data_IF_665092465890
#
_entry.id   IF_665092465890
#
_cell.length_a   1.000
_cell.length_b   1.000
_cell.length_c   1.000
_cell.angle_alpha   90.00
_cell.angle_beta   90.00
_cell.angle_gamma   90.00
#
_symmetry.space_group_name_H-M   'P 1'
#
loop_
_entity.id
_entity.type
_entity.pdbx_description
1 polymer ?
#
# COMPACT_ATOMS: atom_id res chain seq x y z
N UNK A 1 9.29 15.81 -27.96
CA UNK A 1 8.31 15.82 -27.03
C UNK A 1 8.80 14.78 -25.98
N UNK A 2 9.81 15.98 -24.38
CA UNK A 2 10.10 15.49 -23.93
C UNK A 2 9.16 14.78 -22.38
N UNK A 3 9.27 13.73 -21.96
CA UNK A 3 8.42 13.22 -20.49
C UNK A 3 8.77 13.96 -19.55
N UNK A 4 7.27 14.54 -18.71
CA UNK A 4 7.75 14.95 -17.92
C UNK A 4 8.31 14.33 -16.76
N UNK A 5 9.27 14.38 -16.36
CA UNK A 5 10.11 13.65 -15.18
C UNK A 5 9.34 13.55 -14.13
N UNK A 6 8.68 12.73 -13.35
CA UNK A 6 8.24 12.87 -12.06
C UNK A 6 9.40 13.11 -10.94
N UNK A 7 8.60 13.82 -9.99
CA UNK A 7 9.77 14.08 -9.01
C UNK A 7 8.66 14.12 -7.60
N UNK A 8 9.61 13.72 -6.75
CA UNK A 8 8.34 12.72 -5.43
C UNK A 8 8.60 14.79 -4.58
N UNK A 9 7.47 14.50 -3.99
CA UNK A 9 7.14 15.54 -3.67
C UNK A 9 7.90 15.72 -2.16
N UNK A 10 8.13 17.23 -1.90
CA UNK A 10 9.00 17.77 -1.10
C UNK A 10 8.06 18.02 0.05
N UNK A 11 9.01 17.40 1.56
CA UNK A 11 8.66 17.36 2.86
C UNK A 11 8.38 19.09 3.45
N UNK A 12 7.65 19.85 4.03
CA UNK A 12 6.47 18.29 4.69
C UNK A 12 5.45 17.96 3.83
N UNK A 13 5.02 16.63 4.17
CA UNK A 13 3.75 16.54 4.20
C UNK A 13 3.32 15.44 4.93
N UNK A 14 1.66 15.39 4.63
CA UNK A 14 0.76 14.23 5.64
C UNK A 14 0.94 12.60 4.85
N UNK A 15 0.81 11.89 5.47
CA UNK A 15 0.90 10.31 4.26
C UNK A 15 -0.39 10.62 3.34
N UNK A 16 -1.17 11.13 4.31
CA UNK A 16 -2.80 11.29 2.97
C UNK A 16 -2.07 12.37 1.95
N UNK A 17 -1.95 13.28 1.68
CA UNK A 17 -1.33 14.11 0.70
C UNK A 17 -0.32 13.54 -0.24
N UNK A 18 0.86 12.31 0.63
CA UNK A 18 1.92 11.83 -0.17
C UNK A 18 1.27 10.83 -1.03
N UNK A 19 0.16 10.30 -0.76
CA UNK A 19 -0.34 9.68 -1.69
C UNK A 19 -1.98 9.75 -2.37
N UNK A 20 -1.86 11.41 -2.70
CA UNK A 20 -2.10 11.73 -3.54
C UNK A 20 -1.57 12.20 -4.68
N UNK A 21 0.12 11.95 -4.38
CA UNK A 21 0.86 12.70 -5.59
C UNK A 21 0.87 11.76 -6.30
N UNK A 22 1.21 12.46 -7.92
CA UNK A 22 1.72 11.90 -9.05
C UNK A 22 2.95 11.01 -8.98
N UNK A 23 3.84 10.90 -7.66
CA UNK A 23 5.14 9.94 -7.57
C UNK A 23 4.12 8.59 -6.95
N UNK A 24 3.88 8.84 -5.83
CA UNK A 24 3.12 7.95 -5.34
C UNK A 24 1.70 6.98 -6.27
N UNK A 25 1.03 7.75 -7.08
CA UNK A 25 0.59 7.33 -7.90
C UNK A 25 1.10 6.31 -9.19
N UNK A 26 1.73 6.69 -9.73
CA UNK A 26 2.89 6.32 -10.23
C UNK A 26 3.79 4.98 -10.01
N UNK A 27 3.91 4.98 -8.29
CA UNK A 27 4.62 3.81 -8.09
C UNK A 27 3.76 2.44 -8.02
N UNK A 28 2.28 3.26 -7.44
CA UNK A 28 1.34 2.34 -7.22
C UNK A 28 1.08 1.56 -8.81
N UNK A 29 0.87 2.42 -9.36
CA UNK A 29 0.44 1.34 -11.17
C UNK A 29 1.81 1.05 -11.45
N UNK A 30 2.74 1.07 -11.02
CA UNK A 30 4.11 -0.16 -11.64
C UNK A 30 3.80 -1.51 -11.53
N UNK A 31 3.51 -1.49 -9.19
CA UNK A 31 3.66 -2.31 -8.99
C UNK A 31 1.69 -2.96 -9.24
N UNK A 32 0.73 -2.37 -9.60
CA UNK A 32 -0.45 -3.37 -9.62
C UNK A 32 -0.64 -3.66 -11.39
N UNK A 33 0.27 -3.08 -12.37
CA UNK A 33 0.32 -3.38 -13.48
C UNK A 33 1.29 -4.49 -13.48
N UNK A 34 1.74 -5.48 -12.76
CA UNK A 34 2.70 -6.24 -13.44
C UNK A 34 1.66 -7.34 -13.34
N UNK A 35 1.82 -7.75 -14.58
CA UNK A 35 0.73 -8.88 -14.69
C UNK A 35 0.92 -10.30 -13.69
N UNK A 36 2.58 -10.48 -12.89
CA UNK A 36 2.40 -11.51 -12.06
C UNK A 36 2.18 -11.19 -10.63
N UNK A 37 1.67 -9.75 -10.38
CA UNK A 37 1.19 -9.41 -8.96
C UNK A 37 0.40 -9.98 -8.22
N UNK A 38 0.64 -10.78 -6.78
CA UNK A 38 -0.30 -11.30 -6.24
C UNK A 38 -0.38 -10.61 -4.77
N UNK A 39 -1.84 -11.01 -4.31
CA UNK A 39 -2.09 -10.56 -2.58
C UNK A 39 -1.25 -11.17 -1.85
N UNK A 40 -0.35 -10.19 -1.13
CA UNK A 40 0.80 -10.05 -0.06
C UNK A 40 0.16 -11.36 0.83
N UNK A 41 -1.37 -11.57 1.31
CA UNK A 41 -1.87 -11.88 1.96
C UNK A 41 -1.84 -13.40 1.56
N UNK A 42 -3.39 -13.07 0.79
CA UNK A 42 -4.20 -14.78 0.52
C UNK A 42 -3.30 -14.87 -1.15
N UNK A 43 -2.56 -14.42 -1.57
CA UNK A 43 -1.78 -15.11 -2.73
C UNK A 43 -2.49 -15.12 -4.40
N UNK A 44 -3.80 -14.96 -4.18
CA UNK A 44 -4.49 -14.56 -5.38
C UNK A 44 -4.06 -13.60 -6.54
N UNK A 45 -4.24 -13.78 -7.66
CA UNK A 45 -3.45 -12.75 -9.19
C UNK A 45 -4.21 -11.74 -9.15
N UNK A 46 -4.19 -10.87 -9.64
CA UNK A 46 -4.91 -9.76 -9.85
C UNK A 46 -5.34 -10.19 -11.39
N UNK A 47 -4.24 -10.28 -12.08
CA UNK A 47 -4.52 -10.64 -13.52
C UNK A 47 -4.42 -12.03 -14.04
N UNK A 48 -5.38 -12.42 -14.60
CA UNK A 48 -5.11 -13.61 -15.67
C UNK A 48 -5.09 -13.38 -17.44
N UNK A 49 -4.63 -14.37 -18.17
CA UNK A 49 -4.57 -14.39 -19.02
C UNK A 49 -5.35 -15.06 -19.77
N UNK A 50 -6.19 -14.70 -20.82
CA UNK A 50 -6.89 -15.15 -21.38
C UNK A 50 -6.68 -15.94 -22.93
N UNK A 51 -6.18 -16.98 -22.92
CA UNK A 51 -5.77 -17.37 -24.42
C UNK A 51 -6.60 -17.07 -25.66
N UNK A 52 -7.30 -17.50 -25.46
CA UNK A 52 -8.36 -17.44 -27.06
C UNK A 52 -8.57 -15.51 -26.91
N UNK A 53 -9.23 -15.09 -26.09
CA UNK A 53 -9.15 -13.17 -26.64
C UNK A 53 -7.82 -12.86 -26.18
N UNK A 54 -6.59 -13.68 -26.31
CA UNK A 54 -5.63 -13.20 -26.53
C UNK A 54 -5.27 -11.57 -25.33
N UNK A 55 -5.50 -11.60 -24.73
CA UNK A 55 -5.61 -10.45 -23.56
C UNK A 55 -4.95 -10.72 -21.70
N UNK A 56 -4.72 -9.95 -21.19
CA UNK A 56 -4.74 -10.05 -19.84
C UNK A 56 -6.30 -9.59 -19.27
N UNK A 57 -6.97 -10.39 -18.25
CA UNK A 57 -8.09 -9.61 -17.22
C UNK A 57 -8.09 -10.03 -16.52
N UNK A 58 -8.29 -8.49 -15.36
CA UNK A 58 -8.22 -7.98 -14.13
C UNK A 58 -9.21 -8.79 -13.33
N UNK A 59 -8.62 -9.56 -12.32
CA UNK A 59 -10.03 -10.40 -11.93
C UNK A 59 -9.94 -10.40 -10.60
N UNK A 60 -9.44 -9.03 -9.74
CA UNK A 60 -9.57 -8.54 -8.85
C UNK A 60 -9.53 -7.17 -8.47
N UNK A 61 -10.26 -6.80 -7.43
CA UNK A 61 -9.57 -4.86 -7.42
C UNK A 61 -8.42 -4.93 -6.32
N UNK A 62 -7.39 -4.74 -6.36
CA UNK A 62 -6.39 -4.32 -5.24
C UNK A 62 -6.03 -3.36 -5.19
N UNK A 63 -5.14 -2.78 -4.08
CA UNK A 63 -4.55 -1.94 -3.25
C UNK A 63 -3.17 -1.99 -2.90
N UNK A 64 -2.71 -1.13 -2.71
CA UNK A 64 -1.17 -1.07 -2.25
C UNK A 64 -1.21 -0.42 -0.83
N UNK A 65 -0.35 -1.00 0.14
CA UNK A 65 -0.38 -1.04 1.53
C UNK A 65 1.25 -0.46 1.88
N UNK A 66 1.33 0.51 2.43
CA UNK A 66 2.87 0.81 3.12
C UNK A 66 2.74 0.24 4.23
N UNK A 67 3.77 -0.75 4.22
CA UNK A 67 4.20 -1.68 5.80
C UNK A 67 5.08 -0.81 6.76
N UNK A 68 5.96 0.26 5.91
CA UNK A 68 6.84 1.01 6.76
C UNK A 68 7.14 2.18 6.22
N UNK A 69 7.04 3.03 7.02
CA UNK A 69 7.15 4.44 6.10
C UNK A 69 8.22 5.24 6.51
N UNK A 70 9.15 5.09 6.98
CA UNK A 70 10.14 5.83 7.07
C UNK A 70 11.28 5.79 5.84
N UNK A 71 11.13 5.13 4.56
CA UNK A 71 11.24 5.68 3.55
C UNK A 71 10.79 6.62 2.59
N UNK A 72 9.81 6.61 2.82
CA UNK A 72 8.81 7.91 2.21
C UNK A 72 9.70 9.08 1.80
N UNK A 73 10.15 9.41 0.70
CA UNK A 73 9.33 8.70 -1.10
C UNK A 73 9.85 7.96 -1.62
N UNK A 74 11.11 7.31 -1.11
CA UNK A 74 11.67 6.81 -1.72
C UNK A 74 11.95 4.77 -1.43
N UNK A 75 10.36 4.60 -1.22
CA UNK A 75 10.63 3.04 -0.42
C UNK A 75 11.03 2.28 -1.19
N UNK A 76 11.54 1.12 -0.53
CA UNK A 76 12.59 0.27 -0.82
C UNK A 76 11.60 -0.93 -0.83
N UNK A 77 12.03 -2.35 -1.43
CA UNK A 77 11.59 -3.24 -1.22
C UNK A 77 10.59 -3.88 0.05
N UNK A 78 9.88 -4.28 0.34
CA UNK A 78 9.17 -4.65 1.51
C UNK A 78 8.28 -3.71 2.27
N UNK A 79 8.44 -2.47 1.40
CA UNK A 79 8.04 -1.29 2.12
C UNK A 79 6.81 -1.28 2.02
N UNK A 80 6.29 -1.39 0.66
CA UNK A 80 4.51 -1.68 0.60
C UNK A 80 4.35 -2.85 -0.43
N UNK A 81 3.37 -3.65 0.54
CA UNK A 81 2.76 -4.50 -0.62
C UNK A 81 1.51 -4.33 -1.18
N UNK A 82 0.98 -5.08 -2.14
CA UNK A 82 -0.06 -5.53 -2.39
C UNK A 82 -0.86 -6.00 -1.79
N UNK A 83 -2.38 -6.02 -1.72
CA UNK A 83 -3.69 -7.15 -1.12
C UNK A 83 -4.50 -6.57 -1.84
N UNK A 84 -5.55 -7.88 -2.25
CA UNK A 84 -6.59 -7.63 -2.96
C UNK A 84 -7.76 -7.23 -2.20
N UNK A 85 -8.93 -6.54 -2.63
CA UNK A 85 -9.56 -6.26 -1.68
C UNK A 85 -10.66 -6.80 -0.43
N UNK A 86 -10.60 -8.10 -0.74
CA UNK A 86 -10.76 -9.00 0.19
C UNK A 86 -9.85 -9.03 1.41
N UNK A 87 -8.51 -9.26 1.14
CA UNK A 87 -7.71 -9.04 2.25
C UNK A 87 -7.40 -7.34 2.75
N UNK A 88 -8.01 -6.27 2.13
CA UNK A 88 -8.07 -5.60 2.52
C UNK A 88 -8.81 -4.91 3.35
N UNK A 89 -9.87 -5.47 3.36
CA UNK A 89 -11.15 -5.25 4.33
C UNK A 89 -11.06 -6.51 5.19
N UNK A 90 -10.49 -7.53 4.98
CA UNK A 90 -10.19 -8.07 6.34
C UNK A 90 -9.53 -7.75 7.36
N UNK A 91 -8.10 -7.24 6.76
CA UNK A 91 -7.56 -6.60 8.36
C UNK A 91 -8.05 -5.28 8.14
N UNK A 92 -8.84 -4.21 7.87
CA UNK A 92 -9.76 -3.67 8.57
C UNK A 92 -10.37 -4.06 9.49
N UNK A 93 -11.40 -5.48 9.00
CA UNK A 93 -12.38 -5.24 10.40
C UNK A 93 -11.37 -6.18 11.52
N UNK A 94 -10.01 -6.56 11.15
CA UNK A 94 -9.03 -7.65 12.51
C UNK A 94 -9.34 -6.33 13.13
N UNK A 95 -8.53 -4.83 12.45
CA UNK A 95 -8.34 -3.83 13.68
C UNK A 95 -8.98 -3.70 14.19
N UNK A 96 -10.34 -3.51 13.78
CA UNK A 96 -11.67 -2.91 14.91
C UNK A 96 -12.18 -4.08 15.56
N UNK A 97 -11.25 -5.20 15.88
CA UNK A 97 -11.79 -6.16 16.98
C UNK A 97 -10.85 -5.89 17.91
N UNK A 98 -9.93 -4.84 17.80
CA UNK A 98 -9.19 -4.58 19.40
C UNK A 98 -10.19 -4.19 20.14
N UNK A 99 -11.38 -3.45 19.97
CA UNK A 99 -12.16 -2.96 20.70
C UNK A 99 -12.95 -3.91 21.73
N UNK A 100 -13.22 -5.35 20.97
CA UNK A 100 -13.71 -6.02 21.81
C UNK A 100 -13.05 -7.06 22.59
N UNK A 101 -12.01 -6.85 23.04
CA UNK A 101 -11.02 -7.24 23.85
C UNK A 101 -10.50 -8.92 23.68
N UNK A 102 -10.02 -9.36 24.88
CA UNK A 102 -9.80 -11.16 24.81
C UNK A 102 -8.84 -11.25 23.52
N UNK A 103 -9.06 -12.25 23.26
CA UNK A 103 -8.50 -13.29 22.05
C UNK A 103 -8.18 -12.22 20.77
N UNK A 104 -9.20 -11.33 20.67
CA UNK A 104 -9.57 -10.55 19.48
C UNK A 104 -8.43 -9.16 19.51
N UNK A 105 -8.03 -8.84 20.66
CA UNK A 105 -6.63 -8.28 20.60
C UNK A 105 -5.08 -8.68 19.75
N UNK A 106 -4.99 -10.09 20.26
CA UNK A 106 -4.32 -10.79 19.65
C UNK A 106 -4.30 -10.42 17.88
N UNK A 107 -5.62 -11.27 17.21
CA UNK A 107 -5.96 -10.90 15.72
C UNK A 107 -5.36 -9.56 15.22
N UNK A 108 -5.96 -8.31 16.15
CA UNK A 108 -5.34 -6.60 15.80
C UNK A 108 -4.10 -6.65 15.73
N UNK A 109 -3.47 -7.10 16.36
CA UNK A 109 -2.16 -6.72 16.76
C UNK A 109 -1.61 -7.47 15.72
N UNK A 110 -1.63 -8.40 14.40
CA UNK A 110 -1.42 -9.04 13.94
C UNK A 110 -1.87 -7.56 12.61
N UNK A 111 -3.03 -7.30 12.81
CA UNK A 111 -3.30 -6.42 11.34
C UNK A 111 -2.61 -5.14 11.38
N UNK A 112 -2.14 -4.72 12.57
CA UNK A 112 -1.38 -4.08 12.81
C UNK A 112 -0.20 -3.88 12.25
N UNK A 113 0.44 -4.82 11.99
CA UNK A 113 2.05 -4.99 11.61
C UNK A 113 1.62 -4.48 10.20
N UNK A 114 0.63 -4.20 9.58
CA UNK A 114 0.38 -4.30 8.52
C UNK A 114 -0.18 -3.07 7.93
N UNK A 115 -0.50 -2.76 8.70
CA UNK A 115 -1.27 -1.24 9.09
C UNK A 115 -0.57 -0.29 10.24
N UNK A 116 0.63 -0.35 9.94
CA UNK A 116 1.14 0.67 11.00
C UNK A 116 1.14 2.33 11.01
N UNK A 117 0.05 2.98 10.13
CA UNK A 117 -0.12 3.97 9.90
C UNK A 117 -1.05 4.72 10.52
N UNK A 118 -1.04 5.86 11.06
CA UNK A 118 -2.29 6.96 11.33
C UNK A 118 -2.22 7.72 10.38
N UNK A 119 -3.64 8.34 10.27
CA UNK A 119 -3.49 9.36 8.70
C UNK A 119 -3.30 10.64 9.39
N UNK A 120 -3.40 10.84 10.32
CA UNK A 120 -1.89 12.10 10.68
C UNK A 120 -0.47 12.11 10.32
N UNK A 121 -0.23 10.53 10.42
CA UNK A 121 1.33 10.63 10.11
C UNK A 121 1.86 11.96 9.47
N UNK A 122 2.64 12.44 9.81
CA UNK A 122 3.61 13.46 9.08
C UNK A 122 4.98 13.08 8.66
N UNK A 123 5.37 13.23 7.73
CA UNK A 123 6.61 12.86 7.33
C UNK A 123 7.43 14.56 7.43
N UNK A 124 7.90 14.75 7.92
CA UNK A 124 8.85 16.16 8.28
C UNK A 124 10.40 16.54 7.32
N UNK A 125 10.60 17.61 7.26
CA UNK A 125 12.11 17.55 6.47
C UNK A 125 12.75 17.07 7.41
N UNK A 126 14.12 16.77 6.75
CA UNK A 126 15.35 15.85 7.73
C UNK A 126 15.82 17.02 7.60
N UNK A 127 15.95 17.04 9.21
CA UNK A 127 16.93 18.15 9.78
C UNK A 127 17.18 17.62 11.48
N UNK A 128 16.81 16.79 11.51
CA UNK A 128 17.25 16.12 12.93
C UNK A 128 15.90 16.35 13.78
N UNK A 129 15.22 15.97 13.30
CA UNK A 129 14.18 16.89 14.28
C UNK A 129 13.32 15.37 13.94
N UNK A 130 13.65 14.96 13.81
CA UNK A 130 12.65 13.38 13.63
C UNK A 130 11.91 13.11 15.16
N UNK A 131 10.51 12.61 15.21
CA UNK A 131 10.49 12.50 16.87
C UNK A 131 9.61 11.26 16.09
#
# INVERSE_FOLDING_TARGET
MGKKQLKPPEPPFTIQEYEKSSWWKHKTSVILNDRNVTCFVCGRKRWKWLPRAKKWKRMLSFSTHHVRYTNIPYEKEGDIIPMCVCCHRLFHDLLRLETLGGPYIELAKIAKKYFPYEKETYIKKEKGEVK
#
